data_IF_737546142169
#
_entry.id   IF_737546142169
#
_cell.length_a   1.000
_cell.length_b   1.000
_cell.length_c   1.000
_cell.angle_alpha   90.00
_cell.angle_beta   90.00
_cell.angle_gamma   90.00
#
_symmetry.space_group_name_H-M   'P 1'
#
loop_
_entity.id
_entity.type
_entity.pdbx_description
1 polymer ?
#
# COMPACT_ATOMS: atom_id res chain seq x y z
N UNK A 1 10.01 13.61 -19.15
CA UNK A 1 8.96 13.18 -18.85
C UNK A 1 8.62 13.02 -17.45
N UNK A 2 7.16 12.46 -17.34
CA UNK A 2 6.76 12.39 -16.27
C UNK A 2 7.48 11.10 -15.49
N UNK A 3 8.25 11.01 -14.00
CA UNK A 3 8.39 9.18 -13.81
C UNK A 3 7.15 8.87 -13.03
N UNK A 4 7.24 7.35 -13.72
CA UNK A 4 6.28 6.69 -13.46
C UNK A 4 6.22 6.38 -11.79
N UNK A 5 5.05 6.37 -10.82
CA UNK A 5 4.47 5.90 -9.53
C UNK A 5 4.19 4.51 -9.79
N UNK A 6 4.97 3.36 -9.24
CA UNK A 6 4.83 2.23 -8.85
C UNK A 6 3.88 2.10 -7.55
N UNK A 7 2.74 1.69 -7.90
CA UNK A 7 1.85 0.99 -6.96
C UNK A 7 1.32 -0.27 -6.98
N UNK A 8 1.49 -1.05 -5.36
CA UNK A 8 1.20 -2.46 -5.04
C UNK A 8 -0.42 -2.40 -4.78
N UNK A 9 -0.81 -3.07 -5.17
CA UNK A 9 -2.24 -3.43 -5.48
C UNK A 9 -2.95 -4.19 -4.29
N UNK A 10 -3.88 -4.16 -3.77
CA UNK A 10 -4.49 -4.09 -2.05
C UNK A 10 -5.14 -5.73 -2.28
N UNK A 11 -5.11 -6.40 -3.42
CA UNK A 11 -5.53 -7.95 -3.83
C UNK A 11 -3.85 -8.33 -4.41
N UNK A 12 -3.63 -9.87 -4.31
CA UNK A 12 -3.17 -10.44 -5.13
C UNK A 12 -3.67 -11.29 -5.58
N UNK A 13 -2.06 -11.29 -7.08
CA UNK A 13 -2.77 -12.37 -7.94
C UNK A 13 -3.06 -13.79 -7.26
N UNK A 14 -4.17 -14.49 -8.63
CA UNK A 14 -4.01 -15.74 -7.98
C UNK A 14 -3.50 -16.86 -7.29
N UNK A 15 -1.90 -16.86 -7.57
CA UNK A 15 -1.02 -17.47 -7.23
C UNK A 15 -0.66 -16.53 -6.04
N UNK A 16 -0.82 -15.92 -5.13
CA UNK A 16 -0.33 -14.98 -4.21
C UNK A 16 0.42 -14.02 -4.33
N UNK A 17 1.03 -13.54 -5.40
CA UNK A 17 2.19 -12.74 -5.59
C UNK A 17 1.56 -11.39 -5.71
N UNK A 18 2.25 -10.17 -5.43
CA UNK A 18 1.76 -8.90 -5.13
C UNK A 18 1.83 -8.50 -6.94
N UNK A 19 0.77 -7.83 -6.97
CA UNK A 19 0.49 -7.18 -7.83
C UNK A 19 0.80 -5.57 -8.09
N UNK A 20 1.74 -5.15 -9.41
CA UNK A 20 1.83 -3.68 -9.47
C UNK A 20 1.51 -3.30 -10.77
N UNK A 21 1.05 -1.78 -10.29
CA UNK A 21 0.43 -0.87 -11.03
C UNK A 21 1.60 0.47 -11.45
N UNK A 22 2.16 0.23 -12.65
CA UNK A 22 2.49 1.60 -13.27
C UNK A 22 1.61 2.61 -13.23
N UNK A 23 1.50 4.06 -12.53
CA UNK A 23 0.47 4.85 -13.14
C UNK A 23 1.57 6.18 -13.53
N UNK A 24 0.32 6.99 -14.32
CA UNK A 24 1.46 8.72 -14.54
C UNK A 24 0.77 9.47 -13.00
N UNK A 25 1.98 10.01 -12.38
CA UNK A 25 1.25 10.67 -11.44
C UNK A 25 0.53 11.58 -11.55
N UNK A 26 0.15 12.31 -12.85
CA UNK A 26 -0.50 13.28 -13.26
C UNK A 26 -2.02 13.07 -13.49
N UNK A 27 -2.28 11.83 -13.66
CA UNK A 27 -3.76 11.49 -14.03
C UNK A 27 -3.78 10.06 -13.16
N UNK A 28 -4.33 9.69 -12.42
CA UNK A 28 -4.79 8.42 -11.86
C UNK A 28 -5.77 8.03 -12.23
N UNK A 29 -5.87 6.73 -13.12
CA UNK A 29 -6.79 5.61 -13.78
C UNK A 29 -7.41 5.16 -13.20
N UNK A 30 -8.83 4.32 -13.69
CA UNK A 30 -9.41 3.71 -13.14
C UNK A 30 -9.44 2.47 -12.56
N UNK A 31 -7.98 2.01 -12.33
CA UNK A 31 -7.69 1.01 -11.63
C UNK A 31 -6.77 1.82 -10.04
N UNK A 32 -6.29 2.87 -10.45
CA UNK A 32 -6.29 3.46 -9.01
C UNK A 32 -7.52 3.75 -8.16
N UNK A 33 -8.58 4.26 -9.47
CA UNK A 33 -9.35 4.21 -7.99
C UNK A 33 -10.10 3.08 -7.18
N UNK A 34 -10.22 2.34 -8.43
CA UNK A 34 -10.46 0.84 -7.84
C UNK A 34 -9.55 0.58 -6.49
N UNK A 35 -8.30 0.58 -6.79
CA UNK A 35 -7.28 0.60 -5.39
C UNK A 35 -7.83 0.93 -4.18
N UNK A 36 -8.08 2.79 -4.54
CA UNK A 36 -8.19 3.39 -3.10
C UNK A 36 -9.39 2.69 -2.54
N UNK A 37 -10.63 2.47 -3.34
CA UNK A 37 -11.73 1.85 -2.54
C UNK A 37 -11.51 0.82 -2.08
N UNK A 38 -10.99 -0.34 -2.76
CA UNK A 38 -10.37 -1.66 -1.60
C UNK A 38 -9.40 -1.49 -0.96
N UNK A 39 -8.77 -0.26 -1.22
CA UNK A 39 -7.90 -0.54 0.61
C UNK A 39 -9.01 0.52 1.67
N UNK A 40 -9.56 1.50 1.42
CA UNK A 40 -10.76 2.01 2.17
C UNK A 40 -11.50 0.99 2.85
N UNK A 41 -12.30 -0.23 1.95
CA UNK A 41 -12.68 -1.82 2.96
C UNK A 41 -12.23 -2.14 3.87
N UNK A 42 -10.74 -2.28 2.67
CA UNK A 42 -9.49 -3.28 4.04
C UNK A 42 -9.44 -2.58 5.13
N UNK A 43 -9.44 -1.46 5.43
CA UNK A 43 -9.27 -0.66 6.32
C UNK A 43 -9.98 -0.70 7.45
N UNK A 44 -11.73 -0.15 6.47
CA UNK A 44 -12.50 -0.37 7.63
C UNK A 44 -13.28 -2.13 8.27
N UNK A 45 -12.87 -3.07 7.16
CA UNK A 45 -12.79 -4.65 8.08
C UNK A 45 -12.15 -4.68 8.89
N UNK A 46 -10.79 -4.18 9.08
CA UNK A 46 -9.70 -3.72 9.77
C UNK A 46 -10.20 -3.37 11.14
N UNK A 47 -10.91 -2.38 11.19
CA UNK A 47 -11.21 -1.34 12.19
C UNK A 47 -12.36 -2.18 12.94
N UNK A 48 -13.69 -2.77 12.04
CA UNK A 48 -14.57 -3.65 12.92
C UNK A 48 -14.03 -4.90 13.61
N UNK A 49 -13.26 -5.08 12.79
CA UNK A 49 -12.56 -6.36 13.57
C UNK A 49 -12.06 -6.26 14.82
N UNK A 50 -11.33 -5.04 14.87
CA UNK A 50 -10.58 -4.90 16.39
C UNK A 50 -11.35 -4.63 17.49
N UNK A 51 -12.84 -3.37 16.88
CA UNK A 51 -13.82 -3.04 17.49
C UNK A 51 -14.99 -4.62 17.98
N UNK A 52 -14.84 -5.61 17.54
CA UNK A 52 -15.42 -6.96 18.11
C UNK A 52 -14.37 -7.70 18.49
N UNK A 53 -12.95 -7.67 18.62
CA UNK A 53 -11.97 -8.24 19.20
C UNK A 53 -12.09 -7.47 20.78
N UNK A 54 -12.24 -6.55 20.79
CA UNK A 54 -12.17 -5.55 22.24
C UNK A 54 -13.22 -5.97 23.01
N UNK A 55 -14.79 -6.19 22.27
CA UNK A 55 -15.65 -6.74 23.27
C UNK A 55 -15.55 -8.54 23.49
N UNK A 56 -15.04 -9.30 22.73
CA UNK A 56 -14.94 -10.91 22.88
C UNK A 56 -13.79 -10.75 24.41
N UNK A 57 -12.76 -9.86 23.76
CA UNK A 57 -11.30 -9.98 24.94
C UNK A 57 -12.00 -9.20 26.51
N UNK A 58 -12.78 -8.51 26.54
CA UNK A 58 -13.74 -8.14 27.57
C UNK A 58 -14.36 -8.96 27.91
N UNK A 59 -15.00 -9.94 27.42
CA UNK A 59 -15.37 -11.38 27.97
C UNK A 59 -14.89 -11.96 28.72
N UNK A 60 -15.06 -12.73 29.65
CA UNK A 60 -14.79 -13.85 31.01
C UNK A 60 -14.91 -14.90 30.74
N UNK A 61 -16.04 -14.98 30.32
CA UNK A 61 -16.58 -16.80 29.25
C UNK A 61 -16.44 -16.96 27.98
N UNK A 62 -15.51 -16.04 27.68
CA UNK A 62 -15.17 -16.10 25.75
C UNK A 62 -14.40 -17.68 25.57
N UNK A 63 -15.37 -18.09 24.49
CA UNK A 63 -14.59 -19.91 23.97
C UNK A 63 -12.89 -19.29 23.57
N UNK A 64 -12.17 -20.53 23.93
CA UNK A 64 -10.60 -20.07 23.84
C UNK A 64 -10.67 -20.69 22.08
N UNK A 65 -11.82 -21.17 21.90
CA UNK A 65 -11.87 -21.49 19.83
C UNK A 65 -11.91 -20.29 19.42
N UNK A 66 -13.15 -19.67 19.42
CA UNK A 66 -13.67 -18.21 19.33
C UNK A 66 -12.34 -17.62 19.43
N UNK A 67 -11.76 -17.34 20.50
CA UNK A 67 -10.51 -16.20 20.40
C UNK A 67 -9.61 -16.85 19.61
N UNK A 68 -9.18 -17.81 19.54
CA UNK A 68 -8.18 -18.44 18.80
C UNK A 68 -8.44 -18.21 16.75
N UNK A 69 -9.77 -18.34 16.77
CA UNK A 69 -11.01 -18.05 15.20
C UNK A 69 -10.39 -16.55 15.27
N UNK A 70 -10.77 -15.14 15.93
CA UNK A 70 -10.79 -14.12 15.99
C UNK A 70 -9.14 -13.52 15.44
N UNK A 71 -8.19 -14.61 16.52
CA UNK A 71 -6.40 -14.29 16.20
C UNK A 71 -6.02 -14.04 14.90
N UNK A 72 -7.02 -15.64 14.37
CA UNK A 72 -7.02 -16.00 12.93
C UNK A 72 -7.32 -14.74 11.74
N UNK A 73 -8.69 -14.02 12.07
CA UNK A 73 -8.66 -12.97 11.51
C UNK A 73 -8.35 -12.09 11.57
N UNK A 74 -7.87 -11.56 12.68
CA UNK A 74 -6.76 -10.29 12.98
C UNK A 74 -5.40 -10.32 12.01
N UNK A 75 -4.85 -11.60 12.04
CA UNK A 75 -3.92 -11.89 11.26
C UNK A 75 -4.00 -11.67 9.41
N UNK A 76 -4.77 -11.91 9.39
CA UNK A 76 -5.90 -11.79 7.75
C UNK A 76 -5.53 -10.45 7.65
N UNK A 77 -6.41 -9.72 8.92
CA UNK A 77 -6.40 -7.96 8.71
C UNK A 77 -5.63 -7.51 8.72
N UNK A 78 -4.57 -7.85 9.49
CA UNK A 78 -3.52 -6.53 9.57
C UNK A 78 -2.44 -6.87 8.35
N UNK A 79 -2.12 -8.32 7.77
CA UNK A 79 -1.59 -8.39 6.39
C UNK A 79 -1.99 -7.58 5.68
N UNK A 80 -3.55 -7.84 5.42
CA UNK A 80 -4.20 -6.59 4.40
C UNK A 80 -3.80 -5.01 4.86
N UNK A 81 -3.66 -4.60 6.12
CA UNK A 81 -3.34 -3.51 6.58
C UNK A 81 -1.77 -2.86 6.37
N UNK A 82 -1.10 -3.71 6.27
CA UNK A 82 0.55 -3.66 5.94
C UNK A 82 0.55 -3.66 4.62
N UNK A 83 0.13 -4.26 3.67
CA UNK A 83 0.23 -4.09 2.58
C UNK A 83 -0.34 -2.75 1.69
N UNK A 84 -1.33 -2.42 2.08
CA UNK A 84 -2.01 -0.83 2.19
C UNK A 84 -0.86 0.39 2.82
N UNK A 85 -0.32 0.10 3.66
CA UNK A 85 0.66 1.34 3.97
C UNK A 85 1.73 0.87 3.43
N UNK A 86 2.32 -0.25 2.83
CA UNK A 86 3.83 -0.36 1.89
C UNK A 86 3.19 0.57 0.62
N UNK A 87 2.38 -0.01 -0.13
CA UNK A 87 1.47 0.94 -1.26
C UNK A 87 1.45 2.50 -0.82
N UNK A 88 0.93 2.83 -0.13
CA UNK A 88 0.96 4.27 0.24
C UNK A 88 2.27 4.46 0.76
N UNK A 89 2.92 4.26 1.37
CA UNK A 89 4.53 4.70 1.52
C UNK A 89 5.49 4.84 0.25
N UNK A 90 5.16 3.56 -0.60
CA UNK A 90 5.76 3.71 -2.25
C UNK A 90 5.53 5.37 -2.82
N UNK A 91 4.18 4.98 -2.62
CA UNK A 91 3.89 6.42 -3.36
C UNK A 91 4.30 7.93 -3.05
N UNK A 92 4.81 7.75 -1.53
CA UNK A 92 5.04 9.20 -0.84
C UNK A 92 6.59 9.08 -0.99
N UNK A 93 7.12 7.88 -1.04
CA UNK A 93 8.72 7.85 -1.38
C UNK A 93 9.25 8.00 -2.81
N UNK A 94 8.35 7.00 -3.85
CA UNK A 94 8.89 7.29 -5.15
C UNK A 94 8.47 8.38 -5.75
N UNK A 95 7.65 9.45 -5.51
CA UNK A 95 8.25 10.97 -5.67
C UNK A 95 9.20 12.05 -5.28
N UNK A 96 10.07 11.33 -4.37
CA UNK A 96 11.08 11.67 -3.86
C UNK A 96 12.72 11.50 -3.91
N UNK A 97 13.07 9.86 -4.24
CA UNK A 97 14.23 9.91 -5.11
C UNK A 97 14.57 10.60 -6.35
N UNK A 98 13.52 10.72 -7.02
CA UNK A 98 14.30 11.48 -8.71
C UNK A 98 14.61 12.69 -8.28
N UNK A 99 14.44 13.67 -7.49
CA UNK A 99 14.49 15.02 -7.48
C UNK A 99 16.04 15.35 -7.36
N UNK A 100 17.00 14.64 -7.27
CA UNK A 100 18.47 14.95 -6.77
C UNK A 100 18.75 14.41 -7.98
N UNK A 101 18.55 14.26 -9.23
CA UNK A 101 19.27 13.27 -10.34
C UNK A 101 19.84 14.17 -11.36
N UNK A 102 19.64 15.17 -11.18
CA UNK A 102 20.29 16.07 -12.67
C UNK A 102 20.99 17.19 -12.02
N UNK A 103 22.46 17.35 -11.75
CA UNK A 103 23.85 18.03 -11.81
C UNK A 103 25.00 17.45 -12.70
N UNK A 104 24.65 17.06 -13.85
CA UNK A 104 25.71 16.86 -15.17
C UNK A 104 25.57 18.11 -15.76
N UNK A 105 25.91 18.93 -15.37
CA UNK A 105 26.76 19.77 -16.44
C UNK A 105 27.77 19.93 -17.23
N UNK A 106 27.32 19.10 -18.42
CA UNK A 106 28.33 19.11 -19.26
C UNK A 106 28.26 20.49 -20.20
N UNK A 107 29.98 20.81 -19.86
CA UNK A 107 30.01 22.35 -20.67
C UNK A 107 31.18 22.14 -21.33
N UNK A 108 30.68 21.58 -22.44
CA UNK A 108 31.51 21.58 -23.87
C UNK A 108 31.30 22.60 -24.46
N UNK A 109 32.52 23.78 -24.72
CA UNK A 109 32.15 24.31 -25.46
C UNK A 109 33.59 24.74 -26.31
N UNK A 110 34.22 24.32 -27.25
CA UNK A 110 34.78 24.53 -28.84
C UNK A 110 36.35 24.97 -28.21
N UNK A 111 36.93 25.11 -29.91
CA UNK A 111 38.62 25.41 -28.89
C UNK A 111 38.78 26.55 -30.36
N UNK A 112 39.71 27.28 -29.43
CA UNK A 112 40.01 28.75 -30.61
C UNK A 112 41.04 29.37 -29.77
N UNK A 113 42.34 29.58 -30.27
CA UNK A 113 43.34 30.21 -30.09
C UNK A 113 44.91 29.36 -30.27
#
# INVERSE_FOLDING_TARGET
MPIPVTRVLPWTGADGRTCLLITDPEAPGPVSRAADRIEAVQLGMGMGLIEHARDMLADPEADPGQVRYLAGRLTESLRDVVCVAVSRGNRLHGSAEDATGSSVADGHRSPRG
#
